data_IF_395010063175
#
_entry.id   IF_395010063175
#
_cell.length_a   1.000
_cell.length_b   1.000
_cell.length_c   1.000
_cell.angle_alpha   90.00
_cell.angle_beta   90.00
_cell.angle_gamma   90.00
#
_symmetry.space_group_name_H-M   'P 1'
#
loop_
_entity.id
_entity.type
_entity.pdbx_description
1 polymer ?
#
# COMPACT_ATOMS: atom_id res chain seq x y z
N UNK A 1 13.31 -17.36 4.61
CA UNK A 1 13.19 -16.12 5.44
C UNK A 1 11.75 -16.19 6.37
N UNK A 2 11.86 -15.76 7.21
CA UNK A 2 10.33 -15.68 7.86
C UNK A 2 10.53 -13.55 7.22
N UNK A 3 8.83 -13.59 6.95
CA UNK A 3 8.55 -12.45 7.18
C UNK A 3 8.44 -11.22 8.24
N UNK A 4 8.61 -9.95 8.42
CA UNK A 4 8.93 -9.53 9.87
C UNK A 4 7.34 -9.10 9.64
N UNK A 5 7.18 -8.62 11.19
CA UNK A 5 5.56 -7.99 11.68
C UNK A 5 5.39 -7.15 10.84
N UNK A 6 6.04 -6.01 10.62
CA UNK A 6 5.50 -5.01 9.30
C UNK A 6 5.29 -5.87 8.06
N UNK A 7 6.22 -6.43 7.83
CA UNK A 7 6.20 -6.60 6.39
C UNK A 7 4.65 -7.22 5.87
N UNK A 8 4.43 -8.68 6.80
CA UNK A 8 3.02 -9.39 7.22
C UNK A 8 2.30 -8.54 7.04
N UNK A 9 2.42 -7.39 7.58
CA UNK A 9 1.20 -6.36 7.69
C UNK A 9 0.99 -5.74 6.52
N UNK A 10 2.02 -5.12 6.14
CA UNK A 10 2.39 -4.67 4.77
C UNK A 10 1.30 -5.36 3.86
N UNK A 11 1.81 -6.83 3.42
CA UNK A 11 1.47 -7.37 2.29
C UNK A 11 -0.34 -7.95 2.73
N UNK A 12 -0.78 -7.42 3.64
CA UNK A 12 -2.08 -8.07 3.88
C UNK A 12 -3.19 -7.12 4.05
N UNK A 13 -2.20 -5.64 4.06
CA UNK A 13 -3.53 -4.17 4.03
C UNK A 13 -2.99 -3.75 2.65
N UNK A 14 -1.76 -4.11 1.77
CA UNK A 14 -2.01 -3.79 0.34
C UNK A 14 -3.11 -4.59 -0.68
N UNK A 15 -2.90 -6.13 -0.09
CA UNK A 15 -3.78 -6.82 -0.87
C UNK A 15 -5.59 -6.45 -0.32
N UNK A 16 -6.17 -6.37 0.90
CA UNK A 16 -7.26 -5.74 0.92
C UNK A 16 -7.63 -4.47 0.11
N UNK A 17 -6.38 -3.58 0.30
CA UNK A 17 -6.77 -2.14 0.27
C UNK A 17 -7.09 -2.38 -1.88
N UNK A 18 -5.80 -3.10 -2.55
CA UNK A 18 -6.21 -3.77 -4.18
C UNK A 18 -7.95 -4.15 -4.12
N UNK A 19 -8.35 -5.05 -3.03
CA UNK A 19 -9.51 -5.66 -3.36
C UNK A 19 -10.49 -4.51 -3.05
N UNK A 20 -10.45 -3.73 -2.01
CA UNK A 20 -11.55 -2.53 -1.92
C UNK A 20 -11.54 -1.74 -3.10
N UNK A 21 -10.57 -1.07 -3.55
CA UNK A 21 -10.85 -0.57 -4.89
C UNK A 21 -10.72 -1.07 -6.19
N UNK A 22 -11.17 -2.48 -6.36
CA UNK A 22 -11.62 -3.53 -7.63
C UNK A 22 -12.82 -3.60 -7.62
N UNK A 23 -13.42 -3.47 -5.87
CA UNK A 23 -14.77 -3.46 -5.69
C UNK A 23 -15.83 -2.61 -6.05
N UNK A 24 -15.09 -1.28 -5.33
CA UNK A 24 -16.14 -0.42 -5.83
C UNK A 24 -15.17 1.10 -5.46
N UNK A 25 -14.44 1.32 -5.99
CA UNK A 25 -14.01 2.68 -5.69
C UNK A 25 -14.32 3.75 -5.33
N UNK A 26 -15.70 4.23 -6.22
CA UNK A 26 -16.28 5.68 -5.67
C UNK A 26 -16.64 5.45 -4.37
N UNK A 27 -16.91 4.46 -3.77
CA UNK A 27 -18.06 4.04 -2.74
C UNK A 27 -16.86 4.15 -1.47
N UNK A 28 -15.77 3.38 -1.74
CA UNK A 28 -14.86 3.53 -0.77
C UNK A 28 -13.67 4.30 -0.98
N UNK A 29 -13.60 5.08 -1.97
CA UNK A 29 -12.27 5.83 -1.56
C UNK A 29 -11.54 6.81 -0.38
N UNK A 30 -12.48 6.97 0.78
CA UNK A 30 -12.07 7.16 1.78
C UNK A 30 -11.42 6.06 2.55
N UNK A 31 -11.58 5.22 2.50
CA UNK A 31 -11.39 3.90 2.96
C UNK A 31 -9.76 3.47 2.31
N UNK A 32 -9.95 3.42 1.05
CA UNK A 32 -8.86 3.21 0.08
C UNK A 32 -7.70 4.56 0.41
N UNK A 33 -7.87 5.61 0.79
CA UNK A 33 -6.88 6.66 0.96
C UNK A 33 -6.77 6.70 2.43
N UNK A 34 -7.23 6.43 3.65
CA UNK A 34 -6.95 6.20 4.48
C UNK A 34 -6.02 5.06 5.24
N UNK A 35 -6.22 3.37 3.99
CA UNK A 35 -5.55 2.45 3.61
C UNK A 35 -4.15 2.60 3.23
N UNK A 36 -4.00 3.35 2.33
CA UNK A 36 -2.77 3.87 1.52
C UNK A 36 -1.97 4.84 2.66
N UNK A 37 -2.73 5.74 3.35
CA UNK A 37 -1.47 6.95 4.40
C UNK A 37 -1.05 5.56 5.45
N UNK A 38 -1.87 4.64 5.72
CA UNK A 38 -1.20 3.64 6.72
C UNK A 38 -0.14 2.62 6.00
N UNK A 39 0.08 2.17 4.58
CA UNK A 39 0.64 1.68 4.14
C UNK A 39 1.62 2.35 3.81
N UNK A 40 2.61 3.73 3.71
CA UNK A 40 2.91 4.46 3.41
C UNK A 40 3.62 4.60 5.03
N UNK A 41 3.28 4.51 6.04
CA UNK A 41 4.02 4.64 7.24
C UNK A 41 4.51 2.97 7.74
N UNK A 42 3.96 1.57 7.64
CA UNK A 42 4.44 0.69 7.20
C UNK A 42 5.47 0.21 6.51
N UNK A 43 5.42 1.11 4.99
CA UNK A 43 6.58 0.86 3.28
C UNK A 43 7.66 2.27 4.12
N UNK A 44 7.90 3.21 5.25
CA UNK A 44 8.73 3.68 5.59
C UNK A 44 9.26 2.99 6.81
N UNK A 45 8.64 2.09 7.40
CA UNK A 45 9.46 1.06 8.58
C UNK A 45 10.54 -0.07 7.65
N UNK A 46 9.39 -0.54 6.98
CA UNK A 46 10.45 -1.48 6.08
C UNK A 46 11.58 -1.13 5.33
N UNK A 47 11.76 0.14 5.02
CA UNK A 47 12.87 1.11 4.29
C UNK A 47 14.15 1.58 5.17
N UNK A 48 13.70 1.61 6.68
CA UNK A 48 13.99 1.73 7.81
C UNK A 48 15.08 0.23 7.97
N UNK A 49 13.95 -0.78 7.96
CA UNK A 49 14.65 -2.57 8.23
C UNK A 49 15.37 -3.08 7.37
N UNK A 50 15.63 -1.63 6.40
CA UNK A 50 16.75 -1.82 5.28
C UNK A 50 17.94 -3.59 4.70
N UNK A 51 18.02 -3.77 5.89
CA UNK A 51 18.85 -5.11 6.37
C UNK A 51 18.44 -6.12 5.82
N UNK A 52 16.77 -6.28 6.51
CA UNK A 52 15.96 -7.61 6.31
C UNK A 52 15.61 -7.40 4.64
N UNK A 53 15.15 -6.66 4.07
CA UNK A 53 14.72 -6.91 2.92
C UNK A 53 15.73 -6.84 1.20
N UNK A 54 15.60 -6.98 0.43
CA UNK A 54 16.20 -7.27 -0.98
C UNK A 54 15.30 -6.12 -1.20
N UNK A 55 16.42 -5.01 -2.23
CA UNK A 55 16.45 -3.71 -2.57
C UNK A 55 14.79 -4.08 -3.73
N UNK A 56 15.09 -5.36 -4.44
CA UNK A 56 14.12 -5.50 -5.67
C UNK A 56 12.54 -5.53 -5.05
N UNK A 57 12.79 -6.23 -3.96
CA UNK A 57 11.19 -6.34 -3.16
C UNK A 57 10.67 -4.83 -2.57
N UNK A 58 11.62 -4.20 -2.07
CA UNK A 58 11.61 -3.27 -1.67
C UNK A 58 10.75 -1.84 -2.91
N UNK A 59 11.41 -2.34 -4.04
CA UNK A 59 11.16 -1.44 -5.08
C UNK A 59 9.84 -1.87 -5.83
N UNK A 60 9.54 -3.25 -5.49
CA UNK A 60 7.91 -3.97 -5.93
C UNK A 60 7.33 -3.13 -5.21
N UNK A 61 6.87 -3.15 -3.88
CA UNK A 61 6.14 -2.86 -3.30
C UNK A 61 5.95 -1.39 -2.88
N UNK A 62 7.31 -0.44 -3.46
CA UNK A 62 6.84 1.08 -3.50
C UNK A 62 5.88 1.59 -4.75
N UNK A 63 6.40 0.86 -6.18
CA UNK A 63 5.45 0.83 -7.43
C UNK A 63 4.12 0.33 -6.87
N UNK A 64 3.63 -0.49 -6.22
CA UNK A 64 2.14 -0.93 -5.78
C UNK A 64 1.54 -0.32 -4.84
N UNK A 65 2.49 0.61 -4.10
CA UNK A 65 1.76 1.23 -3.00
C UNK A 65 1.52 2.90 -3.83
N UNK A 66 2.37 3.28 -4.86
CA UNK A 66 2.48 4.17 -5.72
C UNK A 66 1.01 4.03 -6.85
N UNK A 67 0.75 3.10 -6.98
CA UNK A 67 -0.29 2.89 -8.06
C UNK A 67 -1.81 3.13 -7.72
N UNK A 68 -1.93 2.62 -5.85
CA UNK A 68 -3.01 2.83 -5.23
C UNK A 68 -2.80 4.62 -5.11
N UNK A 69 -2.12 4.69 -4.82
CA UNK A 69 -2.29 6.22 -4.53
C UNK A 69 -2.75 7.45 -5.77
N UNK A 70 -2.51 6.81 -7.07
CA UNK A 70 -2.77 7.18 -8.14
C UNK A 70 -4.18 6.84 -8.62
N UNK A 71 -4.75 5.68 -8.00
CA UNK A 71 -5.99 5.51 -8.30
C UNK A 71 -7.16 6.77 -7.01
N UNK A 72 -6.43 6.48 -6.41
CA UNK A 72 -7.22 7.68 -5.17
C UNK A 72 -6.74 9.27 -5.54
N UNK A 73 -6.01 9.47 -5.89
CA UNK A 73 -5.60 11.19 -6.65
C UNK A 73 -6.77 11.02 -7.96
N UNK A 74 -6.97 9.90 -8.87
CA UNK A 74 -8.23 10.26 -9.90
C UNK A 74 -9.18 10.06 -9.52
N UNK A 75 -9.83 9.54 -8.46
CA UNK A 75 -10.98 9.24 -8.52
C UNK A 75 -11.69 10.85 -7.80
N UNK A 76 -10.56 11.45 -6.93
CA UNK A 76 -10.39 12.70 -5.91
C UNK A 76 -10.86 14.05 -7.03
N UNK A 77 -9.69 13.52 -8.36
CA UNK A 77 -9.65 14.56 -9.36
C UNK A 77 -11.24 14.34 -9.92
N UNK A 78 -11.95 13.49 -10.18
CA UNK A 78 -13.02 13.61 -10.73
C UNK A 78 -14.54 14.01 -10.51
N UNK A 79 -14.40 13.61 -8.93
CA UNK A 79 -15.51 13.73 -7.57
C UNK A 79 -15.75 15.27 -7.42
#
# INVERSE_FOLDING_TARGET
MSLTVSELSFLRLLERTKKLAREDLAANVWKVNAAVLYLENLFSRLKDEKNLHNSDTLMQYGRELNQMKLLVEAEQCVS
#
